data_IF_518012515949
#
_entry.id   IF_518012515949
#
_cell.length_a   1.000
_cell.length_b   1.000
_cell.length_c   1.000
_cell.angle_alpha   90.00
_cell.angle_beta   90.00
_cell.angle_gamma   90.00
#
_symmetry.space_group_name_H-M   'P 1'
#
loop_
_entity.id
_entity.type
_entity.pdbx_description
1 polymer ?
#
# COMPACT_ATOMS: atom_id res chain seq x y z
N UNK A 1 1.27 9.13 -20.18
CA UNK A 1 0.88 10.27 -19.37
C UNK A 1 1.71 9.16 -17.79
N UNK A 2 2.74 10.04 -17.32
CA UNK A 2 3.23 9.96 -15.49
C UNK A 2 3.18 10.79 -14.87
N UNK A 3 2.85 10.16 -13.74
CA UNK A 3 2.68 11.17 -12.20
C UNK A 3 3.54 10.74 -11.46
N UNK A 4 4.12 11.59 -10.65
CA UNK A 4 5.40 11.77 -9.64
C UNK A 4 4.22 11.87 -8.62
N UNK A 5 4.11 10.59 -7.93
CA UNK A 5 2.59 10.91 -6.60
C UNK A 5 3.74 11.19 -5.29
N UNK A 6 5.19 10.75 -5.39
CA UNK A 6 5.53 10.73 -4.28
C UNK A 6 7.25 11.29 -4.69
N UNK A 7 7.67 12.38 -4.17
CA UNK A 7 8.98 12.73 -4.15
C UNK A 7 9.46 13.49 -2.98
N UNK A 8 10.59 13.03 -2.31
CA UNK A 8 11.41 13.64 -1.50
C UNK A 8 11.53 12.90 0.23
N UNK A 9 12.15 13.99 1.05
CA UNK A 9 12.76 13.03 2.19
C UNK A 9 11.37 13.26 2.99
N UNK A 10 11.57 12.30 4.04
CA UNK A 10 10.79 12.03 4.97
C UNK A 10 10.96 11.44 6.29
N UNK A 11 10.88 11.59 7.45
CA UNK A 11 11.14 11.41 8.46
C UNK A 11 10.30 10.11 8.28
N UNK A 12 10.68 9.15 9.82
CA UNK A 12 10.20 7.96 9.29
C UNK A 12 8.51 7.85 9.72
N UNK A 13 8.12 8.56 10.77
CA UNK A 13 6.72 8.87 10.99
C UNK A 13 5.73 9.25 10.04
N UNK A 14 6.33 10.38 8.90
CA UNK A 14 5.28 11.16 7.98
C UNK A 14 5.78 9.68 6.91
N UNK A 15 6.45 8.80 6.97
CA UNK A 15 6.79 8.09 5.56
C UNK A 15 5.78 6.97 5.98
N UNK A 16 5.68 6.63 7.02
CA UNK A 16 4.59 5.59 7.85
C UNK A 16 3.31 6.13 7.40
N UNK A 17 2.78 7.52 7.79
CA UNK A 17 1.90 7.82 7.49
C UNK A 17 1.12 7.89 6.21
N UNK A 18 1.81 8.41 5.59
CA UNK A 18 1.76 8.72 4.14
C UNK A 18 1.43 7.07 3.34
N UNK A 19 2.70 6.20 3.38
CA UNK A 19 2.39 4.62 2.58
C UNK A 19 1.49 4.17 3.04
N UNK A 20 1.30 3.98 4.42
CA UNK A 20 0.05 3.66 5.47
C UNK A 20 -1.28 3.68 4.40
N UNK A 21 -1.71 4.61 4.52
CA UNK A 21 -2.77 5.38 3.55
C UNK A 21 -3.07 4.78 2.39
N UNK A 22 -2.19 4.68 1.75
CA UNK A 22 -1.54 4.37 0.08
C UNK A 22 -2.05 3.03 0.41
N UNK A 23 -1.45 1.76 0.98
CA UNK A 23 -1.56 0.74 0.97
C UNK A 23 -3.41 0.41 1.63
N UNK A 24 -3.52 1.07 2.65
CA UNK A 24 -5.21 1.09 2.90
C UNK A 24 -6.04 1.52 2.10
N UNK A 25 -5.58 2.17 1.30
CA UNK A 25 -7.02 2.40 0.27
C UNK A 25 -6.54 1.54 -1.30
N UNK A 26 -5.94 0.61 -1.10
CA UNK A 26 -5.66 -0.36 -2.12
C UNK A 26 -6.45 -1.67 -2.04
N UNK A 27 -6.33 -2.11 -0.40
CA UNK A 27 -6.76 -2.84 0.68
C UNK A 27 -8.52 -2.62 0.57
N UNK A 28 -8.83 -1.31 0.67
CA UNK A 28 -10.73 -1.23 0.43
C UNK A 28 -10.67 -1.14 -0.83
N UNK A 29 -9.90 -0.88 -2.02
CA UNK A 29 -10.34 -1.30 -3.88
C UNK A 29 -10.84 -2.38 -3.82
N UNK A 30 -9.47 -3.76 -2.53
CA UNK A 30 -10.32 -5.10 -3.01
C UNK A 30 -11.45 -5.77 -2.05
N UNK A 31 -11.51 -5.01 -1.11
CA UNK A 31 -12.23 -5.45 -0.05
C UNK A 31 -14.01 -4.90 -1.10
N UNK A 32 -13.93 -3.87 -1.84
CA UNK A 32 -15.24 -3.60 -2.32
C UNK A 32 -15.79 -4.38 -3.67
N UNK A 33 -14.63 -5.00 -4.28
CA UNK A 33 -14.94 -5.90 -5.26
C UNK A 33 -14.99 -7.14 -4.76
N UNK A 34 -15.33 -7.48 -3.94
CA UNK A 34 -15.97 -8.66 -3.38
C UNK A 34 -17.44 -8.57 -3.14
N UNK A 35 -18.53 -9.37 -3.53
CA UNK A 35 -19.83 -9.37 -3.48
C UNK A 35 -20.69 -10.62 -3.29
N UNK A 36 -21.32 -10.71 -3.05
CA UNK A 36 -21.79 -12.13 -2.70
C UNK A 36 -22.41 -12.55 -3.98
N UNK A 37 -21.89 -11.50 -5.43
CA UNK A 37 -22.41 -12.51 -6.28
C UNK A 37 -20.68 -12.87 -6.83
N UNK A 38 -19.94 -13.19 -6.15
CA UNK A 38 -18.41 -13.69 -6.51
C UNK A 38 -18.20 -14.29 -6.22
N UNK A 39 -17.23 -14.94 -7.50
CA UNK A 39 -17.28 -16.35 -7.66
C UNK A 39 -16.39 -17.02 -6.40
N UNK A 40 -16.54 -18.16 -5.85
CA UNK A 40 -15.06 -18.62 -4.89
C UNK A 40 -13.80 -18.04 -5.13
N UNK A 41 -13.32 -18.25 -7.11
CA UNK A 41 -11.69 -18.27 -7.35
C UNK A 41 -11.76 -16.86 -7.03
N UNK A 42 -12.86 -15.79 -7.26
CA UNK A 42 -12.53 -14.22 -7.30
C UNK A 42 -12.66 -14.37 -5.63
N UNK A 43 -13.15 -14.46 -5.20
CA UNK A 43 -12.98 -14.01 -3.44
C UNK A 43 -11.48 -14.82 -2.72
N UNK A 44 -11.13 -15.87 -3.09
CA UNK A 44 -9.94 -15.79 -2.98
C UNK A 44 -8.69 -15.03 -3.34
N UNK A 45 -8.69 -15.01 -4.56
CA UNK A 45 -7.80 -14.57 -5.40
C UNK A 45 -7.94 -12.83 -4.66
N UNK A 46 -9.01 -12.27 -4.42
CA UNK A 46 -9.30 -10.78 -3.63
C UNK A 46 -8.41 -10.99 -1.68
N UNK A 47 -8.88 -12.25 -1.69
CA UNK A 47 -8.62 -12.28 -0.39
C UNK A 47 -6.94 -12.08 -0.23
N UNK A 48 -6.39 -13.20 -1.16
CA UNK A 48 -4.64 -13.08 -1.39
C UNK A 48 -4.51 -11.62 -1.20
N UNK A 49 -4.58 -11.08 -2.11
CA UNK A 49 -4.03 -9.67 -2.49
C UNK A 49 -4.35 -8.88 -1.41
N UNK A 50 -5.01 -9.11 -0.73
CA UNK A 50 -5.87 -8.12 0.64
C UNK A 50 -4.36 -8.68 1.73
N UNK A 51 -4.33 -9.58 1.90
CA UNK A 51 -3.07 -10.55 2.69
C UNK A 51 -1.76 -10.11 1.97
N UNK A 52 -1.42 -10.13 1.24
CA UNK A 52 -0.49 -9.78 0.09
C UNK A 52 0.00 -8.29 0.91
N UNK A 53 -1.39 -7.13 0.72
CA UNK A 53 -0.94 -5.89 1.15
C UNK A 53 -0.96 -5.42 2.62
N UNK A 54 -1.78 -6.32 3.73
CA UNK A 54 -1.19 -6.15 5.41
C UNK A 54 -0.17 -6.72 5.56
N UNK A 55 0.47 -7.62 4.96
CA UNK A 55 2.16 -8.15 5.08
C UNK A 55 3.32 -6.95 4.95
N UNK A 56 2.62 -5.97 3.46
CA UNK A 56 3.73 -5.35 3.04
C UNK A 56 3.47 -3.95 3.79
N UNK A 57 2.74 -3.83 4.79
CA UNK A 57 2.17 -2.74 5.79
C UNK A 57 2.91 -2.92 6.92
N UNK A 58 3.23 -4.20 7.16
CA UNK A 58 3.77 -4.86 8.25
C UNK A 58 4.94 -4.85 8.65
N UNK A 59 5.46 -5.20 7.04
CA UNK A 59 7.10 -4.98 7.02
C UNK A 59 7.61 -3.75 7.27
N UNK A 60 6.76 -2.66 6.36
CA UNK A 60 6.89 -1.08 5.95
C UNK A 60 7.00 -0.54 7.66
N UNK A 61 6.03 -1.21 8.63
CA UNK A 61 5.65 -0.49 10.21
C UNK A 61 7.50 -0.62 10.55
N UNK A 62 7.29 -2.26 10.79
CA UNK A 62 8.43 -2.59 11.46
C UNK A 62 10.11 -1.31 10.81
N UNK A 63 10.29 -1.83 9.44
CA UNK A 63 10.94 -0.88 9.08
C UNK A 63 11.16 -0.18 9.54
N UNK A 64 10.07 0.92 9.76
CA UNK A 64 10.12 2.43 9.93
C UNK A 64 10.41 2.30 11.15
N UNK A 65 9.88 1.73 11.99
CA UNK A 65 9.91 2.18 13.69
C UNK A 65 11.62 1.18 14.34
N UNK A 66 12.22 1.12 13.02
CA UNK A 66 13.36 0.70 13.45
C UNK A 66 14.76 1.54 12.69
N UNK A 67 14.08 2.53 11.92
CA UNK A 67 14.57 3.74 12.00
C UNK A 67 14.63 5.20 12.43
N UNK A 68 15.75 5.66 12.96
CA UNK A 68 15.65 6.89 12.97
C UNK A 68 16.92 7.76 11.90
N UNK A 69 16.52 7.46 11.01
CA UNK A 69 17.36 8.49 9.76
C UNK A 69 16.41 8.67 8.57
N UNK A 70 16.01 10.04 8.45
CA UNK A 70 14.84 10.55 6.97
C UNK A 70 15.84 9.59 6.08
N UNK A 71 13.97 9.39 4.82
CA UNK A 71 14.53 8.24 3.97
C UNK A 71 13.88 9.50 2.74
N UNK A 72 15.05 8.97 1.91
CA UNK A 72 14.25 9.45 0.22
C UNK A 72 13.14 8.07 0.28
N UNK A 73 11.73 9.17 -0.67
CA UNK A 73 10.48 7.94 -1.16
C UNK A 73 10.16 8.68 -2.63
N UNK A 74 10.32 7.78 -3.40
CA UNK A 74 9.52 8.03 -4.56
C UNK A 74 8.81 7.04 -5.41
N UNK A 75 7.78 7.80 -5.48
CA UNK A 75 6.72 7.07 -6.29
C UNK A 75 6.49 7.42 -7.83
N UNK A 76 5.97 6.51 -8.60
CA UNK A 76 6.16 6.85 -10.41
C UNK A 76 4.25 6.07 -10.62
N UNK A 77 3.40 7.20 -10.85
CA UNK A 77 2.56 6.14 -11.46
C UNK A 77 2.49 6.72 -13.00
N UNK A 78 2.31 5.56 -13.76
CA UNK A 78 2.75 5.09 -15.11
C UNK A 78 0.82 5.06 -15.87
N UNK A 79 0.76 5.79 -16.58
CA UNK A 79 -1.03 5.30 -17.14
C UNK A 79 -0.32 5.39 -19.46
N UNK A 80 -0.80 4.36 -19.17
CA UNK A 80 -0.24 4.30 -20.63
C UNK A 80 -1.80 3.76 -21.32
#
# INVERSE_FOLDING_TARGET
MNIQLIQGEFNPGDALELISKMIEQKIKYQENRISKYSSEEDIKYRESKIRYLQNQLFELSNYLHSSNKNMKIEAIIKIE
#
